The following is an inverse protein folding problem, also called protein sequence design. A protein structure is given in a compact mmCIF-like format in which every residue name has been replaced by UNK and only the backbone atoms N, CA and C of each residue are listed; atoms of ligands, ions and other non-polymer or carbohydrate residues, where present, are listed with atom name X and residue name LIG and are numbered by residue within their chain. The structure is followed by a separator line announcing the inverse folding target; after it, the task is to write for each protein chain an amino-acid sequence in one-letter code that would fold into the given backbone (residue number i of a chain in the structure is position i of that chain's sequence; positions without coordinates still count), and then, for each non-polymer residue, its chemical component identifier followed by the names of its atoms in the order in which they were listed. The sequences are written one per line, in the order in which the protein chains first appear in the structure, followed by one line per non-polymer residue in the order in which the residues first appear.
data_IF_051458669113
#
_entry.id   IF_051458669113
#
_cell.length_a   1.000
_cell.length_b   1.000
_cell.length_c   1.000
_cell.angle_alpha   90.00
_cell.angle_beta   90.00
_cell.angle_gamma   90.00
#
_symmetry.space_group_name_H-M   'P 1'
#
loop_
_entity.id
_entity.type
_entity.pdbx_description
1 polymer ?
#
# COMPACT_ATOMS: atom_id res chain seq x y z
N UNK A 1 9.93 -20.51 1.78
CA UNK A 1 8.70 -20.42 2.51
C UNK A 1 7.99 -18.91 2.04
N UNK A 2 8.75 -18.16 1.56
CA UNK A 2 8.63 -17.11 1.96
C UNK A 2 7.18 -16.43 0.69
N UNK A 3 6.67 -16.80 0.23
CA UNK A 3 5.72 -16.20 -1.05
C UNK A 3 4.67 -15.92 -0.42
N UNK A 4 4.39 -16.95 0.36
CA UNK A 4 2.95 -17.09 1.27
C UNK A 4 3.13 -15.83 2.39
N UNK A 5 4.16 -16.16 2.77
CA UNK A 5 3.55 -14.74 3.74
C UNK A 5 3.90 -13.45 3.18
N UNK A 6 4.62 -12.97 1.99
CA UNK A 6 4.46 -12.13 1.60
C UNK A 6 3.17 -11.74 1.23
N UNK A 7 2.52 -12.51 0.08
CA UNK A 7 0.81 -12.54 0.05
C UNK A 7 0.17 -11.84 1.08
N UNK A 8 0.46 -12.63 2.38
CA UNK A 8 -0.34 -12.51 3.79
C UNK A 8 0.10 -10.86 4.16
N UNK A 9 1.29 -10.67 4.18
CA UNK A 9 2.04 -8.99 4.31
C UNK A 9 1.07 -7.91 3.71
N UNK A 10 1.02 -8.30 2.30
CA UNK A 10 0.41 -7.27 1.57
C UNK A 10 -1.14 -7.24 1.58
N UNK A 11 -1.57 -7.94 2.78
CA UNK A 11 -3.14 -7.36 2.74
C UNK A 11 -4.06 -8.72 1.96
N UNK A 12 -3.46 -9.86 1.47
CA UNK A 12 -4.45 -10.61 0.37
C UNK A 12 -5.34 -11.67 1.57
N UNK A 13 -6.29 -11.20 1.19
CA UNK A 13 -7.02 -12.37 2.39
C UNK A 13 -6.58 -14.09 2.64
N UNK A 14 -6.79 -14.27 3.47
CA UNK A 14 -6.27 -15.84 3.60
C UNK A 14 -7.23 -16.84 2.93
N UNK A 15 -8.58 -16.38 2.31
CA UNK A 15 -8.86 -17.43 1.50
C UNK A 15 -8.58 -17.07 -0.08
N UNK A 16 -8.01 -16.08 0.03
CA UNK A 16 -7.16 -16.15 -1.44
C UNK A 16 -5.76 -16.43 -1.45
N UNK A 17 -5.34 -16.78 -0.60
CA UNK A 17 -4.01 -17.12 -0.21
C UNK A 17 -4.25 -19.11 -0.05
N UNK A 18 -5.04 -19.46 0.49
CA UNK A 18 -5.56 -20.64 0.50
C UNK A 18 -6.02 -21.15 -0.84
N UNK A 19 -6.71 -20.34 -2.02
CA UNK A 19 -6.99 -20.73 -2.89
C UNK A 19 -5.84 -20.60 -4.25
N UNK A 20 -4.65 -19.80 -3.93
CA UNK A 20 -3.25 -19.84 -4.91
C UNK A 20 -2.64 -21.01 -4.12
N UNK A 21 -2.65 -21.42 -3.30
CA UNK A 21 -2.00 -22.90 -2.72
C UNK A 21 -2.69 -24.14 -3.34
N UNK A 22 -4.03 -24.21 -3.16
CA UNK A 22 -4.62 -25.66 -3.95
C UNK A 22 -4.42 -24.95 -5.81
N UNK A 23 -4.40 -24.19 -5.98
CA UNK A 23 -4.07 -23.92 -7.37
C UNK A 23 -2.54 -24.47 -7.84
N UNK A 24 -1.52 -23.84 -7.01
CA UNK A 24 -0.11 -24.17 -7.27
C UNK A 24 -0.05 -25.88 -7.05
N UNK A 25 -0.67 -26.29 -6.08
CA UNK A 25 -0.49 -27.88 -5.96
C UNK A 25 -0.85 -28.87 -6.73
N UNK A 26 -1.95 -27.94 -8.23
CA UNK A 26 -2.36 -28.84 -9.18
C UNK A 26 -1.33 -29.00 -9.87
N UNK A 27 -0.54 -28.15 -10.43
CA UNK A 27 0.59 -27.79 -11.14
C UNK A 27 0.29 -27.06 -12.56
N UNK A 28 1.16 -27.36 -13.52
CA UNK A 28 1.02 -25.86 -14.67
C UNK A 28 -0.24 -25.74 -15.44
N UNK A 29 -1.40 -27.04 -14.59
CA UNK A 29 -2.19 -26.28 -15.35
C UNK A 29 -3.49 -25.21 -15.00
N UNK A 30 -2.69 -24.50 -13.82
CA UNK A 30 -3.60 -23.37 -13.31
C UNK A 30 -2.45 -22.14 -13.75
N UNK A 31 -1.36 -22.25 -13.91
CA UNK A 31 -0.63 -20.92 -14.03
C UNK A 31 -1.70 -19.25 -14.67
N UNK A 32 -2.73 -19.71 -15.46
CA UNK A 32 -3.19 -18.45 -15.52
C UNK A 32 -4.16 -18.21 -14.28
N UNK A 33 -4.55 -18.82 -14.27
CA UNK A 33 -5.52 -18.73 -12.88
C UNK A 33 -4.64 -18.28 -11.68
N UNK A 34 -3.67 -18.20 -11.39
CA UNK A 34 -2.36 -17.97 -10.45
C UNK A 34 -2.26 -16.90 -10.66
N UNK A 35 -1.80 -16.55 -11.90
CA UNK A 35 -1.27 -15.06 -12.78
C UNK A 35 -2.44 -14.08 -12.26
N UNK A 36 -3.88 -14.76 -12.47
CA UNK A 36 -5.23 -13.59 -12.39
C UNK A 36 -5.19 -13.30 -10.91
N UNK A 37 -5.08 -13.94 -10.21
CA UNK A 37 -4.97 -13.89 -8.87
C UNK A 37 -3.50 -12.81 -8.21
N UNK A 38 -2.34 -13.32 -8.95
CA UNK A 38 -1.21 -12.23 -8.87
C UNK A 38 -1.82 -10.49 -9.27
N UNK A 39 -2.38 -10.51 -10.73
CA UNK A 39 -2.54 -9.69 -10.83
C UNK A 39 -3.79 -8.47 -10.40
N UNK A 40 -4.72 -9.44 -9.66
CA UNK A 40 -5.71 -8.41 -8.83
C UNK A 40 -4.87 -8.25 -7.57
N UNK A 41 -4.03 -9.13 -7.34
CA UNK A 41 -3.10 -8.29 -6.01
C UNK A 41 -2.36 -6.95 -5.98
N UNK A 42 -1.42 -7.23 -7.14
CA UNK A 42 -1.01 -6.03 -7.96
C UNK A 42 -1.87 -4.77 -7.81
N UNK A 43 -3.28 -5.04 -8.70
CA UNK A 43 -3.81 -3.68 -8.51
C UNK A 43 -4.12 -2.97 -7.39
N UNK A 44 -4.75 -3.88 -6.67
CA UNK A 44 -5.15 -3.79 -5.16
C UNK A 44 -3.74 -2.59 -4.31
N UNK A 45 -2.66 -3.10 -4.26
CA UNK A 45 -0.93 -2.85 -3.91
C UNK A 45 -0.97 -0.99 -4.53
N UNK A 46 -1.39 -1.04 -5.91
CA UNK A 46 -1.07 0.22 -6.48
C UNK A 46 -1.84 1.20 -6.50
N UNK A 47 -3.57 0.51 -5.74
CA UNK A 47 -4.44 1.65 -5.14
C UNK A 47 -3.84 1.99 -3.90
N UNK A 48 -3.13 1.03 -3.24
CA UNK A 48 -3.21 1.62 -1.31
C UNK A 48 -2.00 2.01 -1.46
N UNK A 49 -0.56 1.96 -2.32
CA UNK A 49 0.13 3.22 -2.48
C UNK A 49 -0.24 4.75 -2.61
N UNK A 50 -1.28 4.53 -3.78
CA UNK A 50 -1.64 5.96 -4.03
C UNK A 50 -2.06 6.69 -3.05
N UNK A 51 -3.37 6.14 -2.83
CA UNK A 51 -4.07 6.34 -1.67
C UNK A 51 -3.30 6.67 0.18
N UNK A 52 -2.15 5.86 0.01
CA UNK A 52 -0.95 6.70 0.83
C UNK A 52 -0.03 7.70 0.42
N UNK A 53 0.05 8.04 -0.45
CA UNK A 53 0.37 9.41 -1.24
C UNK A 53 -0.46 10.45 -0.84
N UNK A 54 -1.47 10.20 -1.26
CA UNK A 54 -2.24 11.37 -1.29
C UNK A 54 -2.23 11.54 0.53
N UNK A 55 -2.33 10.54 1.33
CA UNK A 55 -2.40 11.20 2.70
C UNK A 55 -0.95 11.80 3.05
N UNK A 56 -0.06 11.23 2.13
CA UNK A 56 1.30 11.87 2.93
C UNK A 56 1.38 13.34 2.17
N UNK A 57 0.87 13.62 0.97
CA UNK A 57 0.85 14.86 0.49
C UNK A 57 -0.52 16.01 1.68
N UNK A 58 -1.20 15.17 1.91
CA UNK A 58 -2.42 16.44 2.69
C UNK A 58 -1.22 16.71 4.34
N UNK A 59 -0.40 15.60 4.73
CA UNK A 59 0.08 15.80 5.92
C UNK A 59 1.03 16.89 5.92
N UNK A 60 1.91 16.59 4.67
CA UNK A 60 2.81 17.87 4.25
C UNK A 60 2.21 19.13 4.26
N UNK A 61 1.50 19.29 3.14
CA UNK A 61 0.17 20.25 3.77
C UNK A 61 0.25 21.28 4.96
N UNK A 62 0.02 20.52 5.71
CA UNK A 62 -0.62 21.02 6.95
C UNK A 62 1.04 21.17 7.98
N UNK A 63 1.86 20.21 7.76
CA UNK A 63 3.54 20.85 8.31
C UNK A 63 3.72 21.99 7.78
N UNK A 64 3.56 22.10 6.46
CA UNK A 64 4.16 23.52 5.40
C UNK A 64 2.93 24.77 6.57
N UNK A 65 2.15 24.91 6.36
CA UNK A 65 1.20 26.14 6.63
C UNK A 65 1.53 25.80 8.56
N UNK A 66 2.02 25.45 9.75
CA UNK A 66 2.15 25.09 10.57
C UNK A 66 3.97 25.97 10.76
N UNK A 67 4.69 25.30 10.02
CA UNK A 67 5.78 25.70 9.74
C UNK A 67 5.92 27.51 9.19
N UNK A 68 5.30 27.78 8.46
CA UNK A 68 5.01 29.17 8.24
C UNK A 68 4.00 30.26 9.14
N UNK A 69 3.31 29.39 9.89
CA UNK A 69 2.75 30.28 11.42
C UNK A 69 3.84 30.71 12.12
N UNK A 70 4.90 29.23 12.49
CA UNK A 70 6.09 29.43 13.43
C UNK A 70 6.59 30.74 13.28
N UNK A 71 6.43 30.75 11.67
CA UNK A 71 7.93 31.61 11.43
C UNK A 71 7.06 32.97 11.58
N UNK A 72 5.91 33.14 11.17
CA UNK A 72 5.87 34.68 10.99
C UNK A 72 5.43 35.18 12.56
N UNK A 73 5.03 34.31 13.83
CA UNK A 73 5.01 34.86 15.14
C UNK A 73 5.93 34.98 16.02
N UNK A 74 7.22 34.48 14.75
CA UNK A 74 9.21 34.89 15.30
C UNK A 74 9.22 36.39 14.84
N UNK A 75 8.74 36.70 13.87
CA UNK A 75 9.26 37.90 13.57
C UNK A 75 7.89 39.40 14.04
N UNK A 76 6.94 39.30 14.55
CA UNK A 76 6.26 40.05 15.01
C UNK A 76 6.86 40.50 16.23
N UNK A 77 7.00 39.48 16.97
CA UNK A 77 7.99 40.20 18.48
C UNK A 77 9.14 40.20 18.34
N UNK A 78 9.87 41.49 17.46
CA UNK A 78 11.04 41.95 17.47
C UNK A 78 10.11 43.24 17.29
N UNK A 79 9.96 43.83 18.28
CA UNK A 79 9.78 45.34 18.44
C UNK A 79 10.00 45.90 19.58
#
# INVERSE_FOLDING_TARGET
MDFLKRLKQTGMPIREIRRYSQLRAQGNTTIDERLNLLKVQEERLQQQAQQTQDYLDFIHHKMAVYQQMKTAESSDNAH
#
